data_IF_608891200707
#
_entry.id   IF_608891200707
#
_cell.length_a   1.000
_cell.length_b   1.000
_cell.length_c   1.000
_cell.angle_alpha   90.00
_cell.angle_beta   90.00
_cell.angle_gamma   90.00
#
_symmetry.space_group_name_H-M   'P 1'
#
loop_
_entity.id
_entity.type
_entity.pdbx_description
1 polymer ?
#
# COMPACT_ATOMS: atom_id res chain seq x y z
N UNK A 1 -19.35 -1.17 6.21
CA UNK A 1 -19.33 -1.31 7.36
C UNK A 1 -18.25 -1.58 8.16
N UNK A 2 -18.22 -0.76 8.83
CA UNK A 2 -16.95 -0.99 10.08
C UNK A 2 -17.11 -2.14 11.09
N UNK A 3 -16.07 -3.44 10.57
CA UNK A 3 -16.43 -4.07 11.71
C UNK A 3 -16.25 -3.15 12.78
N UNK A 4 -16.97 -3.85 14.18
CA UNK A 4 -16.52 -3.49 15.49
C UNK A 4 -15.43 -4.19 15.81
N UNK A 5 -14.53 -3.47 15.44
CA UNK A 5 -12.72 -3.89 16.29
C UNK A 5 -13.12 -4.03 17.86
N UNK A 6 -13.35 -5.44 18.19
CA UNK A 6 -12.68 -5.38 19.80
C UNK A 6 -11.54 -4.95 20.09
N UNK A 7 -11.40 -4.07 20.69
CA UNK A 7 -9.87 -3.82 21.61
C UNK A 7 -9.34 -5.25 21.95
N UNK A 8 -8.40 -5.26 21.50
CA UNK A 8 -7.67 -6.71 22.16
C UNK A 8 -6.42 -6.15 23.20
N UNK A 9 -6.45 -6.76 24.13
CA UNK A 9 -4.97 -6.56 25.21
C UNK A 9 -3.97 -7.30 24.78
N UNK A 10 -2.77 -6.14 24.98
CA UNK A 10 -1.43 -6.79 25.07
C UNK A 10 -1.34 -7.36 25.98
N UNK A 11 -0.63 -8.87 25.48
CA UNK A 11 0.57 -9.59 26.28
C UNK A 11 1.72 -8.97 26.57
N UNK A 12 2.81 -8.42 27.42
CA UNK A 12 3.69 -7.96 27.50
C UNK A 12 4.51 -8.06 28.64
N UNK A 13 5.69 -9.11 28.72
CA UNK A 13 6.51 -9.36 29.90
C UNK A 13 8.03 -8.81 29.43
N UNK A 14 8.37 -8.67 30.61
CA UNK A 14 9.92 -7.72 30.70
C UNK A 14 10.77 -8.94 29.92
N UNK A 15 10.61 -9.93 29.96
CA UNK A 15 11.47 -10.87 28.78
C UNK A 15 11.32 -10.55 26.95
N UNK A 16 10.47 -9.90 26.84
CA UNK A 16 9.63 -10.22 25.54
C UNK A 16 10.09 -8.91 25.27
N UNK A 17 10.12 -7.68 26.09
CA UNK A 17 10.10 -6.48 25.60
C UNK A 17 11.98 -6.13 25.47
N UNK A 18 12.14 -6.79 26.06
CA UNK A 18 14.33 -7.04 26.27
C UNK A 18 14.87 -7.51 24.89
N UNK A 19 13.70 -8.75 24.29
CA UNK A 19 13.72 -9.46 23.56
C UNK A 19 13.73 -8.80 21.62
N UNK A 20 12.62 -7.64 22.31
CA UNK A 20 12.32 -6.78 21.06
C UNK A 20 13.15 -5.78 20.68
N UNK A 21 13.54 -5.13 22.32
CA UNK A 21 14.97 -4.31 21.73
C UNK A 21 16.34 -4.86 21.10
N UNK A 22 16.43 -6.08 22.04
CA UNK A 22 17.80 -6.75 21.12
C UNK A 22 17.41 -7.11 19.39
N UNK A 23 16.40 -7.09 19.14
CA UNK A 23 16.08 -7.72 17.66
C UNK A 23 16.30 -6.39 16.87
N UNK A 24 16.11 -4.91 17.63
CA UNK A 24 15.69 -3.59 16.64
C UNK A 24 17.34 -3.45 16.35
N UNK A 25 18.22 -3.50 18.00
CA UNK A 25 19.58 -3.37 17.11
C UNK A 25 20.92 -4.40 17.41
N UNK A 26 20.40 -5.41 16.82
CA UNK A 26 20.83 -6.79 16.28
C UNK A 26 22.05 -6.85 17.27
N UNK A 27 21.78 -7.31 18.25
CA UNK A 27 22.80 -7.72 19.53
C UNK A 27 22.17 -8.38 20.87
N UNK A 28 23.16 -8.98 21.25
CA UNK A 28 22.60 -10.19 22.68
C UNK A 28 22.34 -8.65 23.74
N UNK A 29 21.31 -8.97 24.32
CA UNK A 29 21.56 -8.30 25.85
C UNK A 29 22.48 -8.82 26.84
N UNK A 30 23.09 -7.75 27.59
CA UNK A 30 23.84 -7.97 29.20
C UNK A 30 22.90 -7.14 29.70
N UNK A 31 22.83 -8.21 30.66
CA UNK A 31 21.69 -8.32 32.09
C UNK A 31 22.60 -7.71 32.74
N UNK A 32 22.36 -7.24 33.94
CA UNK A 32 22.83 -6.57 35.18
C UNK A 32 21.75 -6.35 35.81
N UNK A 33 22.20 -6.22 37.59
CA UNK A 33 21.31 -5.95 38.66
C UNK A 33 19.97 -5.21 38.50
N UNK A 34 20.21 -4.75 38.23
CA UNK A 34 19.26 -3.39 38.02
C UNK A 34 19.36 -2.56 36.14
N UNK A 35 19.92 -3.27 35.42
CA UNK A 35 19.23 -2.92 33.99
C UNK A 35 19.85 -3.76 32.80
N UNK A 36 19.21 -3.29 31.58
CA UNK A 36 19.86 -4.13 30.37
C UNK A 36 20.59 -3.54 29.65
N UNK A 37 21.94 -4.08 28.98
CA UNK A 37 22.26 -2.79 27.90
C UNK A 37 22.72 -3.61 26.73
N UNK A 38 22.50 -2.83 25.76
CA UNK A 38 22.31 -3.12 24.11
C UNK A 38 23.72 -2.42 23.27
N UNK A 39 24.55 -3.53 23.06
CA UNK A 39 25.93 -3.02 22.74
C UNK A 39 25.59 -2.89 21.15
N UNK A 40 25.51 -1.30 20.78
CA UNK A 40 25.23 -0.52 19.22
C UNK A 40 26.60 -0.10 19.00
N UNK A 41 26.90 0.30 17.17
CA UNK A 41 27.72 0.31 16.36
C UNK A 41 28.58 -0.12 15.69
N UNK A 42 29.44 0.04 15.12
CA UNK A 42 30.36 -0.71 14.44
C UNK A 42 32.23 -0.12 14.29
N UNK A 43 32.22 0.67 14.74
CA UNK A 43 33.97 1.33 14.68
C UNK A 43 33.93 2.11 15.99
N UNK A 44 32.66 2.46 17.33
CA UNK A 44 33.14 2.80 17.90
C UNK A 44 32.05 1.86 19.24
N UNK A 45 32.41 1.10 20.48
CA UNK A 45 31.66 0.78 21.15
C UNK A 45 30.80 1.81 22.42
N UNK A 46 29.82 1.74 21.93
CA UNK A 46 28.85 2.22 22.26
C UNK A 46 27.74 1.14 23.08
N UNK A 47 26.82 1.53 23.92
CA UNK A 47 25.99 0.56 24.68
C UNK A 47 24.76 1.78 24.92
N UNK A 48 23.82 1.25 24.62
CA UNK A 48 22.53 1.62 25.23
C UNK A 48 21.87 0.74 26.27
N UNK A 49 21.35 1.39 27.42
CA UNK A 49 20.61 0.87 28.36
C UNK A 49 19.17 1.26 28.90
N UNK A 50 18.57 -0.05 29.19
CA UNK A 50 17.55 0.39 30.31
C UNK A 50 17.12 0.01 31.58
N UNK A 51 17.14 1.31 32.68
CA UNK A 51 16.29 0.58 33.58
C UNK A 51 15.65 -0.95 33.98
N UNK A 52 15.70 -1.50 34.61
CA UNK A 52 14.25 -2.46 35.21
C UNK A 52 13.26 -1.82 35.78
N UNK A 53 13.73 -0.36 36.77
CA UNK A 53 12.58 0.59 37.22
C UNK A 53 11.85 1.00 35.95
N UNK A 54 12.40 1.63 34.38
CA UNK A 54 11.76 1.71 33.88
C UNK A 54 10.80 1.16 32.87
N UNK A 55 10.95 -0.33 32.89
CA UNK A 55 10.31 -1.40 31.93
C UNK A 55 9.46 -1.61 32.96
N UNK A 56 9.07 -1.69 34.97
CA UNK A 56 8.82 -1.49 35.36
C UNK A 56 7.64 -0.29 35.34
N UNK A 57 7.44 0.30 35.01
CA UNK A 57 6.63 1.61 34.70
C UNK A 57 5.66 1.69 33.03
N UNK A 58 6.33 1.14 32.43
CA UNK A 58 6.17 0.89 30.75
C UNK A 58 5.10 -0.14 30.16
N UNK A 59 6.00 -1.31 30.94
CA UNK A 59 4.86 -2.58 31.11
C UNK A 59 3.55 -2.29 31.48
N UNK A 60 3.54 -2.12 32.76
CA UNK A 60 2.49 -1.93 33.59
C UNK A 60 0.99 -0.89 32.42
N UNK A 61 1.90 0.54 32.27
CA UNK A 61 0.96 1.37 31.62
C UNK A 61 0.74 1.14 30.05
N UNK A 62 1.33 -0.11 29.29
CA UNK A 62 1.10 -0.56 28.30
C UNK A 62 -0.28 -1.95 28.27
N UNK A 63 0.16 -2.67 28.79
CA UNK A 63 -0.78 -3.45 29.50
C UNK A 63 -2.42 -3.17 30.15
N UNK A 64 -2.37 -1.95 30.44
CA UNK A 64 -3.82 -1.43 30.52
C UNK A 64 -4.62 -0.55 29.24
N UNK A 65 -3.73 -1.00 28.54
CA UNK A 65 -4.39 -0.27 27.15
C UNK A 65 -4.48 -1.25 26.36
N UNK A 66 -5.22 -1.13 25.30
CA UNK A 66 -5.53 -1.76 23.93
C UNK A 66 -5.72 -1.61 22.30
N UNK A 67 -5.37 -2.42 21.62
CA UNK A 67 -5.54 -2.61 20.25
C UNK A 67 -6.52 -2.36 19.18
N UNK A 68 -6.85 -0.99 18.99
CA UNK A 68 -7.58 -0.63 17.66
C UNK A 68 -7.11 -1.04 16.30
N UNK A 69 -7.57 -1.24 15.32
CA UNK A 69 -7.20 -1.51 14.18
C UNK A 69 -5.66 -1.36 13.88
N UNK A 70 -5.11 -2.42 14.44
CA UNK A 70 -3.27 -2.81 14.62
C UNK A 70 -2.89 -2.33 14.82
N UNK A 71 -2.23 -0.88 14.62
CA UNK A 71 -1.67 0.12 15.08
C UNK A 71 -2.14 1.25 15.99
N UNK A 72 -3.45 1.16 16.33
CA UNK A 72 -3.60 2.44 17.06
C UNK A 72 -3.84 1.83 18.67
N UNK A 73 -3.58 2.75 19.63
CA UNK A 73 -3.13 2.36 21.11
C UNK A 73 -4.16 3.15 21.95
N UNK A 74 -5.23 2.37 22.61
CA UNK A 74 -6.45 2.96 23.19
C UNK A 74 -6.67 2.83 24.62
N UNK A 75 -7.20 3.45 25.52
CA UNK A 75 -7.85 3.56 26.91
C UNK A 75 -8.85 4.30 26.39
N UNK A 76 -9.85 4.10 27.96
CA UNK A 76 -11.07 4.91 28.17
C UNK A 76 -10.96 6.52 28.13
N UNK A 77 -9.77 6.73 27.70
CA UNK A 77 -9.63 8.41 27.55
C UNK A 77 -8.49 8.78 26.55
N UNK A 78 -7.79 7.84 26.48
CA UNK A 78 -6.45 8.28 25.32
C UNK A 78 -6.57 7.26 23.96
N UNK A 79 -6.32 8.21 23.00
CA UNK A 79 -6.18 7.61 21.91
C UNK A 79 -4.82 7.63 21.57
N UNK A 80 -3.51 6.91 20.74
CA UNK A 80 -2.38 7.42 20.17
C UNK A 80 -2.54 6.85 18.86
N UNK A 81 -2.34 7.07 17.83
CA UNK A 81 -2.46 6.58 16.35
C UNK A 81 -1.15 7.00 15.65
N UNK A 82 -0.54 5.84 15.04
CA UNK A 82 0.89 6.24 14.22
C UNK A 82 0.56 7.29 12.83
N UNK A 83 0.79 8.16 12.49
CA UNK A 83 1.21 9.01 11.45
C UNK A 83 1.95 8.91 10.39
N UNK A 84 1.79 9.09 9.19
CA UNK A 84 3.05 9.03 8.10
C UNK A 84 2.81 10.83 7.28
N UNK A 85 3.68 11.19 7.43
CA UNK A 85 3.39 12.63 6.61
C UNK A 85 3.72 12.16 5.35
N UNK A 86 2.85 12.25 4.66
CA UNK A 86 2.75 12.31 3.01
C UNK A 86 3.20 13.83 2.06
N UNK A 87 4.23 13.89 1.36
CA UNK A 87 4.69 15.13 0.89
C UNK A 87 6.40 15.18 0.30
N UNK A 88 6.49 16.20 -0.65
CA UNK A 88 7.84 16.30 -0.85
C UNK A 88 8.92 16.18 -0.01
N UNK A 89 8.58 16.26 1.39
CA UNK A 89 10.07 15.86 2.45
C UNK A 89 9.10 15.98 4.04
N UNK A 90 10.06 15.76 4.75
CA UNK A 90 9.30 15.90 6.35
C UNK A 90 9.49 16.94 6.53
N UNK A 91 8.03 17.81 6.89
CA UNK A 91 7.99 19.39 7.04
C UNK A 91 8.84 19.94 8.33
N UNK A 92 9.87 20.59 7.94
CA UNK A 92 10.19 21.61 9.52
C UNK A 92 9.76 21.95 10.10
N UNK A 93 8.40 22.27 10.29
CA UNK A 93 7.55 22.78 11.36
C UNK A 93 6.92 21.67 12.68
N UNK A 94 7.07 20.48 12.19
CA UNK A 94 6.69 19.43 12.88
C UNK A 94 8.10 18.77 13.21
N UNK A 95 9.47 19.53 13.26
CA UNK A 95 10.94 18.81 13.76
C UNK A 95 11.20 19.00 14.81
N UNK A 96 10.57 19.83 15.71
CA UNK A 96 10.59 20.25 16.79
C UNK A 96 9.39 19.59 18.06
N UNK A 97 9.41 20.43 19.03
CA UNK A 97 8.51 20.67 19.93
C UNK A 97 7.42 19.52 19.80
N UNK A 98 6.56 19.11 20.61
CA UNK A 98 5.19 18.64 20.16
C UNK A 98 4.24 20.02 20.31
N UNK A 99 2.89 19.63 18.84
CA UNK A 99 2.25 20.02 18.62
C UNK A 99 1.01 20.16 19.37
N UNK A 100 0.73 20.71 20.38
CA UNK A 100 -0.43 20.57 21.40
C UNK A 100 -1.59 21.48 21.33
N UNK A 101 -2.65 20.79 20.75
CA UNK A 101 -4.27 21.65 20.53
C UNK A 101 -4.94 21.90 21.55
N UNK A 102 -6.17 22.38 22.62
CA UNK A 102 -6.54 22.39 24.01
C UNK A 102 -7.65 22.73 23.31
N UNK A 103 -9.09 21.66 23.34
CA UNK A 103 -9.90 22.27 23.23
C UNK A 103 -11.18 22.51 24.49
N UNK A 104 -10.96 23.41 25.01
CA UNK A 104 -11.54 23.37 26.36
C UNK A 104 -13.44 23.39 26.43
N UNK A 105 -13.74 23.59 24.93
CA UNK A 105 -15.40 23.12 24.84
C UNK A 105 -15.52 21.69 25.14
N UNK A 106 -14.75 20.93 24.20
CA UNK A 106 -15.07 19.28 24.19
C UNK A 106 -14.37 18.92 25.50
N UNK A 107 -13.22 19.39 26.20
CA UNK A 107 -12.46 18.99 27.42
C UNK A 107 -11.50 17.71 26.64
N UNK A 108 -11.25 18.09 25.34
CA UNK A 108 -10.47 17.55 24.34
C UNK A 108 -8.82 18.22 24.16
N UNK A 109 -7.69 17.22 24.33
CA UNK A 109 -6.35 18.04 24.09
C UNK A 109 -6.44 16.96 23.10
N UNK A 110 -5.18 17.21 21.93
CA UNK A 110 -5.03 17.16 20.74
C UNK A 110 -3.23 17.31 20.53
N UNK A 111 -2.52 16.19 20.31
CA UNK A 111 -1.18 16.21 20.23
C UNK A 111 -0.30 15.52 19.02
N UNK A 112 0.27 16.45 18.46
CA UNK A 112 1.19 15.55 17.47
C UNK A 112 2.78 15.61 17.67
N UNK A 113 3.30 14.40 18.24
CA UNK A 113 4.79 14.40 19.30
C UNK A 113 5.35 12.90 18.58
N UNK A 114 6.48 12.80 18.67
CA UNK A 114 6.80 11.60 19.01
C UNK A 114 6.38 10.68 19.87
N UNK A 115 6.28 9.34 19.27
CA UNK A 115 5.70 8.13 19.84
C UNK A 115 5.79 8.16 21.76
N UNK A 116 4.95 7.79 22.32
CA UNK A 116 5.50 7.05 23.66
C UNK A 116 6.22 6.12 24.27
N UNK A 117 6.59 5.88 25.00
CA UNK A 117 7.50 4.63 25.59
C UNK A 117 7.08 3.39 25.31
N UNK A 118 5.61 3.25 25.54
CA UNK A 118 4.74 2.19 25.77
C UNK A 118 4.26 1.92 24.40
N UNK A 119 3.87 3.02 23.68
CA UNK A 119 3.75 2.57 22.07
C UNK A 119 4.87 2.28 21.01
N UNK A 120 6.47 2.90 21.80
CA UNK A 120 7.67 2.57 20.93
C UNK A 120 7.37 1.02 21.00
N UNK A 121 7.46 0.20 22.49
CA UNK A 121 7.28 -1.10 22.49
C UNK A 121 6.06 -1.96 21.67
N UNK A 122 4.75 -1.45 22.12
CA UNK A 122 3.78 -1.81 21.14
C UNK A 122 4.27 -1.76 19.61
N UNK A 123 4.81 -0.74 19.35
CA UNK A 123 5.40 -0.88 17.35
C UNK A 123 6.00 -2.07 17.38
N UNK A 124 7.22 -2.11 18.05
CA UNK A 124 8.05 -3.28 18.14
C UNK A 124 7.53 -4.68 17.85
N UNK A 125 6.67 -4.77 18.54
CA UNK A 125 5.90 -5.68 19.26
C UNK A 125 5.01 -6.34 17.84
N UNK A 126 4.21 -5.51 17.36
CA UNK A 126 3.46 -5.34 16.02
C UNK A 126 4.49 -6.01 14.85
N UNK A 127 5.66 -5.45 14.75
CA UNK A 127 6.38 -5.78 13.82
C UNK A 127 6.93 -6.93 13.98
N UNK A 128 7.70 -7.51 15.04
CA UNK A 128 7.67 -8.93 15.26
C UNK A 128 6.90 -9.99 15.22
N UNK A 129 5.32 -9.39 15.27
CA UNK A 129 4.20 -10.40 14.58
C UNK A 129 4.19 -10.71 13.17
N UNK A 130 4.28 -9.61 12.31
CA UNK A 130 3.31 -9.60 11.52
C UNK A 130 4.73 -9.32 9.95
N UNK A 131 5.93 -8.87 10.46
CA UNK A 131 7.06 -8.71 9.49
C UNK A 131 8.59 -8.88 9.89
N UNK A 132 9.61 -8.91 8.83
CA UNK A 132 11.39 -9.22 9.31
C UNK A 132 11.48 -7.21 9.60
N UNK A 133 11.51 -7.24 11.19
CA UNK A 133 12.05 -6.03 11.84
C UNK A 133 13.00 -5.25 10.53
N UNK A 134 13.95 -5.94 9.84
CA UNK A 134 14.67 -5.09 8.75
C UNK A 134 13.69 -3.88 7.83
N UNK A 135 12.62 -4.68 7.77
CA UNK A 135 11.82 -3.08 6.84
C UNK A 135 11.03 -1.92 7.30
N UNK A 136 10.88 -1.95 8.58
CA UNK A 136 11.19 -1.08 9.48
C UNK A 136 12.24 -0.26 10.29
N UNK A 137 13.31 -0.86 10.38
CA UNK A 137 14.62 -0.64 10.55
C UNK A 137 15.46 0.38 9.68
N UNK A 138 15.19 1.45 9.09
CA UNK A 138 16.08 2.17 8.15
C UNK A 138 17.37 2.20 8.39
N UNK A 139 18.21 1.48 8.17
CA UNK A 139 19.94 1.59 8.64
C UNK A 139 19.94 2.74 8.77
N UNK A 140 20.73 3.05 10.07
CA UNK A 140 20.93 4.45 10.54
C UNK A 140 22.85 4.58 9.96
N UNK A 141 23.26 5.47 9.78
CA UNK A 141 24.63 5.99 9.40
C UNK A 141 25.13 6.02 10.78
N UNK A 142 25.73 5.12 11.14
CA UNK A 142 26.63 5.46 12.76
C UNK A 142 27.21 6.90 12.71
N UNK A 143 27.76 7.45 11.90
CA UNK A 143 28.14 8.79 12.61
C UNK A 143 26.92 9.84 13.16
N UNK A 144 25.63 9.71 12.67
CA UNK A 144 24.60 10.80 13.80
C UNK A 144 24.56 10.17 14.79
N UNK A 145 24.83 8.66 15.03
CA UNK A 145 24.29 7.89 16.47
C UNK A 145 25.63 7.94 17.72
N UNK A 146 27.07 8.29 16.53
CA UNK A 146 27.81 8.73 17.61
C UNK A 146 27.91 10.18 18.30
N UNK A 147 26.99 11.09 17.25
CA UNK A 147 26.38 12.38 17.33
C UNK A 147 25.73 12.71 18.37
N UNK A 148 24.74 11.99 18.67
CA UNK A 148 23.38 11.76 19.50
C UNK A 148 24.20 11.34 20.94
N UNK A 149 25.04 10.52 21.10
CA UNK A 149 25.68 9.91 22.11
C UNK A 149 26.67 10.79 22.70
N UNK A 150 27.39 11.82 21.82
CA UNK A 150 28.36 12.46 22.15
C UNK A 150 27.94 14.01 22.43
N UNK A 151 26.61 14.61 22.00
CA UNK A 151 25.92 15.50 22.11
C UNK A 151 25.23 15.87 23.38
N UNK A 152 24.52 14.13 23.62
CA UNK A 152 23.93 14.31 25.51
C UNK A 152 24.93 14.34 26.44
N UNK A 153 24.73 15.02 27.37
CA UNK A 153 25.56 15.38 28.71
C UNK A 153 25.00 14.20 29.93
N UNK A 154 23.51 13.34 28.97
CA UNK A 154 23.07 12.39 30.49
C UNK A 154 23.06 10.83 28.94
N UNK A 155 22.59 9.83 29.81
CA UNK A 155 22.26 8.65 28.71
C UNK A 155 21.41 8.93 28.18
N UNK A 156 21.07 8.59 26.85
CA UNK A 156 20.01 8.70 25.69
C UNK A 156 19.21 7.53 26.24
N UNK A 157 18.32 7.58 26.41
CA UNK A 157 16.73 6.79 26.60
C UNK A 157 16.73 5.54 24.95
N UNK A 158 16.76 4.15 25.61
CA UNK A 158 16.65 2.92 24.68
C UNK A 158 15.34 3.69 23.93
N UNK A 159 14.36 4.83 24.19
CA UNK A 159 13.36 4.73 23.53
C UNK A 159 13.20 5.89 22.45
N UNK A 160 14.38 7.04 22.82
CA UNK A 160 14.64 8.35 22.04
C UNK A 160 15.68 8.03 20.97
N UNK A 161 16.73 6.84 21.01
CA UNK A 161 17.45 5.99 20.14
C UNK A 161 16.22 5.59 19.10
N UNK A 162 15.36 4.97 19.27
CA UNK A 162 14.29 3.87 18.59
C UNK A 162 13.52 5.22 17.71
N UNK A 163 13.25 5.56 18.59
CA UNK A 163 12.27 6.80 17.71
C UNK A 163 13.08 7.53 17.38
N UNK A 164 13.84 8.64 16.90
CA UNK A 164 14.59 9.25 16.67
C UNK A 164 15.53 9.08 15.32
N UNK A 165 16.08 7.57 16.10
CA UNK A 165 17.19 6.91 15.23
C UNK A 165 16.86 5.90 14.15
N UNK A 166 15.95 4.68 14.24
CA UNK A 166 15.32 3.76 14.11
C UNK A 166 14.06 4.13 13.17
N UNK A 167 12.83 4.04 13.73
CA UNK A 167 11.79 4.09 13.47
C UNK A 167 11.34 5.41 12.51
N UNK A 168 11.55 6.66 13.03
CA UNK A 168 11.36 8.11 12.46
C UNK A 168 10.01 7.91 12.32
N UNK A 169 9.03 7.72 13.38
CA UNK A 169 7.46 7.72 13.15
C UNK A 169 7.56 8.33 14.10
N UNK A 170 5.45 9.26 13.94
CA UNK A 170 5.20 10.30 14.37
C UNK A 170 3.79 9.64 15.42
N UNK A 171 3.60 10.08 16.11
CA UNK A 171 1.55 9.56 16.37
C UNK A 171 1.04 10.98 16.90
N UNK A 172 -0.34 10.90 16.84
CA UNK A 172 -1.22 11.50 16.88
C UNK A 172 -1.96 11.03 18.42
N UNK A 173 -1.68 12.33 19.17
CA UNK A 173 -2.37 11.67 20.79
C UNK A 173 -3.67 12.44 20.66
N UNK A 174 -4.97 11.44 21.21
CA UNK A 174 -6.28 12.02 21.93
C UNK A 174 -6.58 11.80 22.95
N UNK A 175 -6.44 13.02 24.09
CA UNK A 175 -6.42 12.85 25.26
C UNK A 175 -7.85 13.68 25.68
N UNK A 176 -8.88 12.65 26.28
CA UNK A 176 -9.84 13.14 26.68
C UNK A 176 -10.18 13.30 28.19
N UNK A 177 -10.79 14.42 28.91
CA UNK A 177 -10.44 14.37 29.95
C UNK A 177 -11.80 13.35 30.97
N UNK A 178 -13.36 13.15 30.13
CA UNK A 178 -13.96 12.30 30.57
C UNK A 178 -13.81 10.71 29.43
N UNK A 179 -14.32 9.65 29.93
CA UNK A 179 -14.63 8.92 29.73
C UNK A 179 -15.07 8.69 28.04
N UNK A 180 -14.73 7.68 27.25
CA UNK A 180 -15.04 8.14 26.08
C UNK A 180 -15.26 7.02 25.25
N UNK A 181 -15.74 6.87 24.04
CA UNK A 181 -15.53 5.64 23.08
C UNK A 181 -14.44 5.45 22.38
N UNK A 182 -13.68 5.06 21.37
CA UNK A 182 -12.79 4.79 20.65
C UNK A 182 -13.20 4.66 19.41
N UNK A 183 -14.88 5.17 18.80
CA UNK A 183 -15.37 5.50 17.97
C UNK A 183 -15.36 7.13 17.63
N UNK A 184 -15.85 7.64 18.72
CA UNK A 184 -15.47 9.09 19.43
C UNK A 184 -14.29 9.73 18.92
N UNK A 185 -13.46 9.01 19.65
CA UNK A 185 -12.12 9.22 19.82
C UNK A 185 -11.27 9.34 18.40
N UNK A 186 -11.91 8.41 17.33
CA UNK A 186 -11.57 8.42 15.98
C UNK A 186 -11.83 9.48 15.06
N UNK A 187 -13.02 10.10 15.67
CA UNK A 187 -14.22 10.77 15.03
C UNK A 187 -13.01 12.08 14.77
N UNK A 188 -13.12 12.13 16.35
CA UNK A 188 -11.99 13.37 16.89
C UNK A 188 -10.75 13.41 16.08
N UNK A 189 -10.01 12.47 15.67
CA UNK A 189 -8.77 12.41 15.19
C UNK A 189 -8.27 12.56 13.61
N UNK A 190 -9.67 12.48 13.14
CA UNK A 190 -10.02 12.39 11.24
C UNK A 190 -10.22 14.14 11.21
N UNK A 191 -11.14 14.54 12.44
CA UNK A 191 -11.53 16.31 12.39
C UNK A 191 -10.00 16.81 12.59
N UNK A 192 -9.54 16.63 14.16
CA UNK A 192 -7.86 17.34 13.89
C UNK A 192 -7.27 17.00 12.80
N UNK A 193 -7.33 16.08 12.18
CA UNK A 193 -5.86 15.64 11.33
C UNK A 193 -6.55 16.72 10.14
N UNK A 194 -7.61 16.62 9.16
CA UNK A 194 -8.25 17.76 8.49
C UNK A 194 -7.86 19.31 8.68
N UNK A 195 -8.37 19.35 10.09
CA UNK A 195 -8.14 21.10 10.38
C UNK A 195 -6.57 21.14 10.64
N UNK A 196 -5.73 20.26 10.76
CA UNK A 196 -4.32 20.25 10.68
C UNK A 196 -3.88 20.70 9.22
N UNK A 197 -4.28 19.49 8.40
CA UNK A 197 -4.22 19.99 7.00
C UNK A 197 -4.35 20.89 6.50
N UNK A 198 -5.60 21.43 6.74
CA UNK A 198 -6.56 22.68 6.10
C UNK A 198 -5.65 23.75 6.37
N UNK A 199 -4.77 23.68 7.45
CA UNK A 199 -4.73 25.34 7.86
C UNK A 199 -2.77 25.60 7.88
N UNK A 200 -2.15 23.96 7.52
CA UNK A 200 -0.44 23.97 7.69
C UNK A 200 -0.11 23.47 5.74
N UNK A 201 -1.25 23.12 5.42
CA UNK A 201 -0.88 22.54 4.11
C UNK A 201 0.34 20.80 4.42
N UNK A 202 -0.11 20.42 5.48
CA UNK A 202 0.78 18.81 6.22
C UNK A 202 -0.62 17.82 6.11
N UNK A 203 -0.12 16.72 4.85
CA UNK A 203 -1.01 15.93 5.06
C UNK A 203 -0.55 14.55 6.44
N UNK A 204 -0.81 14.42 7.33
CA UNK A 204 -0.80 13.35 8.15
C UNK A 204 -1.62 12.37 8.01
N UNK A 205 -1.59 11.29 7.91
CA UNK A 205 -2.26 10.25 7.30
C UNK A 205 -1.95 8.97 8.66
N UNK A 206 -3.09 8.81 8.69
CA UNK A 206 -3.14 7.69 9.83
C UNK A 206 -2.61 6.48 9.38
N UNK A 207 -2.14 5.81 9.88
CA UNK A 207 -1.61 4.43 9.63
C UNK A 207 -2.34 2.64 11.07
N UNK A 208 -3.24 2.46 9.76
CA UNK A 208 -4.38 0.93 10.48
C UNK A 208 -3.11 -0.31 10.95
N UNK A 209 -2.47 -0.02 9.39
CA UNK A 209 -2.41 -1.75 9.22
C UNK A 209 -1.06 -1.85 9.19
N UNK A 210 -0.08 -2.96 9.53
CA UNK A 210 1.19 -3.08 9.58
C UNK A 210 1.31 -3.18 7.76
N UNK A 211 0.81 -3.66 6.81
CA UNK A 211 1.15 -3.92 5.46
C UNK A 211 1.31 -2.70 4.82
N UNK A 212 0.09 -1.41 5.30
CA UNK A 212 0.42 -0.77 4.16
C UNK A 212 1.79 0.33 5.00
N UNK A 213 2.37 -0.10 5.83
CA UNK A 213 3.75 0.73 6.01
C UNK A 213 4.81 0.13 5.68
N UNK A 214 4.76 -1.42 5.55
CA UNK A 214 6.07 -2.07 4.80
C UNK A 214 6.11 -1.55 3.22
N UNK A 215 5.56 -0.65 2.11
CA UNK A 215 5.34 -1.04 0.87
C UNK A 215 6.71 -0.87 0.41
N UNK A 216 7.70 -0.45 0.57
CA UNK A 216 9.10 -0.22 0.63
C UNK A 216 9.65 -1.39 -0.14
N UNK A 217 10.01 -1.43 -1.58
CA UNK A 217 10.69 -2.25 -2.45
C UNK A 217 11.14 -3.30 -2.43
N UNK A 218 10.04 -4.38 -2.90
CA UNK A 218 9.71 -5.58 -3.14
C UNK A 218 10.60 -5.68 -4.70
N UNK A 219 10.11 -5.09 -5.77
CA UNK A 219 10.55 -5.92 -7.15
C UNK A 219 12.00 -5.61 -7.12
N UNK A 220 12.99 -4.28 -6.39
CA UNK A 220 14.27 -4.35 -6.59
C UNK A 220 14.96 -6.08 -6.69
N UNK A 221 14.05 -6.83 -5.36
CA UNK A 221 15.05 -7.65 -5.11
C UNK A 221 14.82 -9.25 -6.43
N UNK A 222 14.02 -8.53 -7.45
CA UNK A 222 14.53 -9.75 -8.35
C UNK A 222 15.00 -8.71 -9.51
N UNK A 223 15.27 -8.03 -9.71
CA UNK A 223 16.14 -6.82 -10.63
C UNK A 223 17.17 -7.04 -10.16
N UNK A 224 17.95 -6.48 -11.26
CA UNK A 224 19.48 -6.05 -11.05
C UNK A 224 19.33 -4.91 -10.67
N UNK A 225 19.86 -4.61 -9.59
CA UNK A 225 19.97 -3.00 -8.45
C UNK A 225 20.91 -2.51 -8.87
N UNK A 226 22.14 -3.21 -9.35
CA UNK A 226 23.40 -1.66 -9.49
C UNK A 226 22.73 -1.46 -11.22
N UNK A 227 23.14 0.07 -11.26
CA UNK A 227 22.97 0.47 -12.38
C UNK A 227 24.41 0.00 -13.31
N UNK A 228 25.15 -0.02 -12.66
CA UNK A 228 26.74 -0.73 -13.72
C UNK A 228 26.20 -1.96 -14.10
N UNK A 229 25.29 -2.76 -14.34
CA UNK A 229 24.67 -4.35 -14.19
C UNK A 229 23.57 -4.06 -15.87
N UNK A 230 23.49 -2.55 -15.97
CA UNK A 230 22.55 -2.44 -17.08
C UNK A 230 22.83 -2.39 -18.16
N UNK A 231 22.83 -3.04 -19.38
CA UNK A 231 22.81 -3.20 -20.59
C UNK A 231 22.30 -2.74 -21.67
N UNK A 232 23.15 -1.75 -22.40
CA UNK A 232 22.44 -0.35 -23.31
C UNK A 232 21.23 -1.57 -23.95
N UNK A 233 20.34 -0.36 -24.01
CA UNK A 233 18.71 -0.77 -24.66
C UNK A 233 18.94 -1.43 -26.21
N UNK A 234 18.51 -2.57 -26.33
CA UNK A 234 18.28 -3.49 -27.66
C UNK A 234 16.90 -3.40 -28.29
N UNK A 235 15.86 -2.04 -27.89
CA UNK A 235 14.81 -1.98 -28.39
C UNK A 235 14.27 -0.63 -28.48
N UNK A 236 13.58 -0.22 -28.96
CA UNK A 236 12.62 0.97 -28.84
C UNK A 236 11.17 0.73 -28.56
N UNK A 237 10.92 1.86 -27.59
CA UNK A 237 9.33 1.62 -26.95
C UNK A 237 8.25 2.92 -27.10
N UNK A 238 7.25 2.75 -27.30
CA UNK A 238 6.20 4.37 -27.42
C UNK A 238 6.53 4.77 -26.41
N UNK A 239 6.94 6.13 -26.50
CA UNK A 239 6.67 7.05 -25.58
C UNK A 239 5.93 7.34 -24.48
N UNK A 240 4.74 6.99 -24.66
CA UNK A 240 3.04 7.59 -24.23
C UNK A 240 3.22 6.42 -23.30
N UNK A 241 3.59 5.34 -23.67
CA UNK A 241 3.38 3.85 -22.55
C UNK A 241 5.00 4.08 -21.25
N UNK A 242 5.90 4.70 -22.07
CA UNK A 242 6.94 4.45 -21.40
C UNK A 242 6.99 5.70 -20.50
N UNK A 243 6.21 6.92 -20.62
CA UNK A 243 5.48 7.97 -19.60
C UNK A 243 4.95 7.38 -18.48
N UNK A 244 3.45 7.24 -18.42
CA UNK A 244 2.94 6.12 -17.89
C UNK A 244 4.10 4.99 -17.31
N UNK A 245 4.04 3.95 -17.48
CA UNK A 245 4.76 3.58 -16.53
C UNK A 245 6.15 3.70 -15.74
N UNK A 246 6.34 5.35 -16.27
CA UNK A 246 7.88 5.79 -15.26
C UNK A 246 7.30 6.40 -14.23
N UNK A 247 5.99 7.16 -14.25
CA UNK A 247 5.10 7.75 -13.62
C UNK A 247 4.67 6.62 -12.27
N UNK A 248 4.32 5.46 -12.79
CA UNK A 248 4.16 4.71 -11.78
C UNK A 248 5.06 3.91 -10.50
N UNK A 249 6.14 3.61 -11.55
CA UNK A 249 7.50 3.26 -10.69
C UNK A 249 7.83 4.46 -9.96
N UNK A 250 7.99 5.88 -10.01
CA UNK A 250 8.31 6.92 -9.07
C UNK A 250 7.46 7.32 -8.37
N UNK A 251 6.08 6.98 -8.18
CA UNK A 251 5.01 7.19 -7.42
C UNK A 251 5.31 6.17 -6.37
N UNK A 252 4.85 6.55 -4.82
CA UNK A 252 4.87 5.98 -3.72
C UNK A 252 2.99 5.90 -3.78
N UNK A 253 2.34 6.82 -4.23
CA UNK A 253 0.82 6.45 -4.03
C UNK A 253 0.50 5.14 -4.76
N UNK A 254 -0.36 4.50 -4.25
CA UNK A 254 -0.69 3.21 -4.93
C UNK A 254 -1.80 3.61 -6.06
N UNK A 255 -2.79 4.42 -6.10
CA UNK A 255 -3.89 4.92 -6.87
C UNK A 255 -2.81 5.55 -8.04
N UNK A 256 -2.28 6.52 -7.78
CA UNK A 256 -1.54 6.95 -8.97
C UNK A 256 -0.44 5.39 -9.72
N UNK A 257 0.22 4.53 -9.05
CA UNK A 257 1.11 3.37 -9.29
C UNK A 257 -0.29 2.74 -10.31
N UNK A 258 -1.38 2.49 -9.47
CA UNK A 258 -2.12 1.91 -10.42
C UNK A 258 -2.78 2.05 -11.50
N UNK A 259 -3.33 3.28 -11.46
CA UNK A 259 -4.17 4.25 -12.69
C UNK A 259 -3.00 4.08 -13.98
N UNK A 260 -1.73 4.74 -13.27
CA UNK A 260 -0.47 4.54 -14.72
C UNK A 260 -0.52 3.49 -14.99
N UNK A 261 -0.33 2.39 -14.33
CA UNK A 261 -0.27 0.80 -15.43
C UNK A 261 -1.80 0.62 -16.01
N UNK A 262 -2.39 0.85 -15.61
CA UNK A 262 -4.18 0.86 -16.34
C UNK A 262 -4.11 1.58 -17.95
N UNK A 263 -3.40 2.92 -17.35
CA UNK A 263 -3.34 3.73 -18.94
C UNK A 263 -2.46 2.83 -19.53
N UNK A 264 -1.45 2.44 -19.81
CA UNK A 264 -0.18 1.16 -20.46
C UNK A 264 -1.61 0.86 -21.69
N UNK A 265 -2.45 0.27 -20.83
CA UNK A 265 -3.29 -0.99 -21.82
C UNK A 265 -4.84 -0.19 -22.32
N UNK A 266 -5.05 1.03 -21.51
CA UNK A 266 -6.52 1.87 -21.77
C UNK A 266 -5.65 2.06 -23.35
N UNK A 267 -4.40 2.99 -24.03
CA UNK A 267 -3.69 3.00 -24.85
C UNK A 267 -4.15 2.21 -26.20
N UNK A 268 -4.55 1.02 -25.59
CA UNK A 268 -4.67 0.21 -26.83
C UNK A 268 -6.44 0.18 -27.39
N UNK A 269 -7.09 0.10 -26.61
CA UNK A 269 -7.84 -0.22 -26.13
C UNK A 269 -8.87 -0.47 -27.77
N UNK A 270 -9.57 1.25 -27.93
CA UNK A 270 -9.52 1.39 -29.55
C UNK A 270 -9.24 0.34 -30.25
N UNK A 271 -8.11 0.71 -30.71
CA UNK A 271 -7.49 -0.09 -31.82
C UNK A 271 -7.17 -1.99 -31.60
N UNK A 272 -7.52 -2.43 -30.19
CA UNK A 272 -7.94 -4.09 -30.10
C UNK A 272 -9.10 -3.99 -30.52
N UNK A 273 -10.18 -3.48 -30.00
CA UNK A 273 -11.62 -3.48 -30.09
C UNK A 273 -11.75 -3.39 -31.64
N UNK A 274 -11.20 -2.13 -32.32
CA UNK A 274 -11.43 -2.32 -34.15
C UNK A 274 -10.95 -3.74 -34.61
N UNK A 275 -10.12 -4.02 -34.33
CA UNK A 275 -9.45 -5.15 -34.74
C UNK A 275 -10.02 -6.57 -35.15
N UNK A 276 -10.75 -6.90 -33.25
CA UNK A 276 -11.57 -7.59 -33.36
C UNK A 276 -12.86 -7.63 -33.98
N UNK A 277 -13.53 -6.64 -33.87
CA UNK A 277 -14.77 -5.75 -34.78
C UNK A 277 -14.68 -6.65 -35.93
N UNK A 278 -13.35 -6.24 -37.05
CA UNK A 278 -13.06 -6.40 -38.17
C UNK A 278 -12.79 -7.48 -38.32
N UNK A 279 -12.47 -8.28 -37.60
CA UNK A 279 -12.00 -10.07 -37.67
C UNK A 279 -13.57 -10.49 -37.57
N UNK A 280 -14.59 -10.37 -37.09
CA UNK A 280 -15.96 -10.80 -36.65
C UNK A 280 -16.82 -10.20 -37.57
N UNK A 281 -16.74 -9.16 -38.27
CA UNK A 281 -17.03 -8.98 -39.78
C UNK A 281 -17.04 -10.01 -40.79
N UNK A 282 -14.97 -10.01 -40.97
CA UNK A 282 -14.74 -10.69 -41.85
C UNK A 282 -15.31 -12.26 -41.89
N UNK A 283 -15.53 -12.22 -41.04
CA UNK A 283 -15.18 -14.39 -40.52
C UNK A 283 -16.88 -14.39 -41.07
N UNK A 284 -18.05 -13.20 -40.22
CA UNK A 284 -19.25 -13.46 -40.91
C UNK A 284 -19.36 -13.28 -42.29
N UNK A 285 -18.91 -12.42 -42.93
CA UNK A 285 -18.92 -12.34 -44.59
C UNK A 285 -18.37 -13.03 -45.69
N UNK A 286 -16.90 -14.09 -45.15
CA UNK A 286 -16.63 -14.74 -45.77
C UNK A 286 -16.81 -16.37 -45.34
N UNK A 287 -18.54 -16.73 -44.82
CA UNK A 287 -19.19 -17.69 -44.41
C UNK A 287 -19.68 -17.97 -45.73
N UNK A 288 -19.69 -19.34 -46.00
CA UNK A 288 -20.09 -20.46 -47.39
C UNK A 288 -21.70 -19.87 -46.98
N UNK A 289 -22.06 -19.84 -46.12
CA UNK A 289 -23.53 -19.89 -45.52
C UNK A 289 -24.17 -18.34 -45.60
N UNK A 290 -23.02 -17.04 -45.65
CA UNK A 290 -23.31 -15.76 -46.14
C UNK A 290 -23.75 -15.29 -47.70
N UNK A 291 -24.82 -14.78 -47.68
CA UNK A 291 -25.06 -13.88 -49.13
C UNK A 291 -25.19 -12.36 -49.18
N UNK A 292 -24.17 -11.77 -49.60
CA UNK A 292 -24.42 -10.31 -49.56
C UNK A 292 -25.71 -9.62 -50.57
N UNK A 293 -26.50 -10.67 -51.31
CA UNK A 293 -27.67 -10.40 -52.18
C UNK A 293 -29.13 -10.59 -51.05
N UNK A 294 -28.83 -11.65 -50.22
CA UNK A 294 -29.97 -11.67 -48.64
C UNK A 294 -30.34 -10.94 -47.96
N UNK A 295 -31.38 -10.00 -47.58
CA UNK A 295 -31.74 -8.84 -46.63
C UNK A 295 -31.28 -9.10 -45.39
N UNK A 296 -31.69 -10.56 -45.13
CA UNK A 296 -31.48 -10.95 -43.76
C UNK A 296 -30.22 -10.89 -43.37
N UNK A 297 -29.07 -11.86 -44.29
CA UNK A 297 -27.68 -11.67 -43.80
C UNK A 297 -27.18 -10.27 -43.43
N UNK A 298 -27.04 -9.26 -44.68
CA UNK A 298 -26.86 -7.91 -44.29
C UNK A 298 -27.42 -7.74 -43.30
N UNK A 299 -28.67 -7.75 -43.01
CA UNK A 299 -29.62 -7.29 -41.29
C UNK A 299 -28.93 -7.69 -40.25
N UNK A 300 -28.25 -9.12 -40.50
CA UNK A 300 -27.87 -9.98 -39.11
C UNK A 300 -26.19 -9.35 -38.62
N UNK A 301 -25.53 -8.83 -40.01
CA UNK A 301 -24.67 -7.65 -40.07
C UNK A 301 -24.18 -6.84 -38.91
N UNK A 302 -25.55 -6.14 -39.72
CA UNK A 302 -25.97 -4.80 -38.77
C UNK A 302 -26.10 -4.92 -37.59
N UNK A 303 -26.83 -6.27 -37.43
CA UNK A 303 -27.10 -6.76 -35.86
C UNK A 303 -26.32 -6.26 -34.92
N UNK A 304 -25.22 -7.33 -35.84
CA UNK A 304 -23.96 -7.76 -34.92
C UNK A 304 -23.23 -6.81 -34.47
N UNK A 305 -22.81 -5.75 -35.70
CA UNK A 305 -22.06 -4.89 -35.33
C UNK A 305 -22.45 -3.42 -34.36
N UNK A 306 -24.19 -3.13 -34.52
CA UNK A 306 -24.68 -2.67 -33.48
C UNK A 306 -24.56 -2.58 -31.81
N UNK A 307 -24.79 -4.55 -31.84
CA UNK A 307 -24.77 -5.31 -30.31
C UNK A 307 -23.13 -4.62 -30.11
N UNK A 308 -22.21 -4.77 -30.43
CA UNK A 308 -21.21 -4.75 -30.28
C UNK A 308 -20.69 -3.05 -29.39
N UNK A 309 -21.50 -2.10 -30.65
CA UNK A 309 -20.70 -0.39 -30.19
C UNK A 309 -22.12 -0.19 -29.74
N UNK A 310 -22.17 0.86 -28.27
CA UNK A 310 -22.71 1.30 -27.18
C UNK A 310 -22.57 3.09 -28.88
N UNK A 311 -24.01 3.84 -28.49
CA UNK A 311 -23.97 4.76 -28.36
C UNK A 311 -24.49 5.83 -27.26
N UNK A 312 -23.66 6.83 -27.47
CA UNK A 312 -24.11 7.84 -26.00
C UNK A 312 -23.32 8.85 -26.41
N UNK A 313 -24.86 9.99 -26.39
CA UNK A 313 -24.34 11.15 -26.67
C UNK A 313 -23.80 11.44 -28.06
N UNK A 314 -24.50 11.04 -29.42
CA UNK A 314 -24.37 11.14 -30.67
C UNK A 314 -22.60 10.89 -30.67
N UNK A 315 -21.69 9.99 -29.88
CA UNK A 315 -20.35 9.40 -30.22
C UNK A 315 -20.69 7.65 -29.96
N UNK A 316 -19.90 7.19 -31.10
CA UNK A 316 -19.86 5.60 -30.48
C UNK A 316 -19.12 4.90 -30.06
N UNK A 317 -19.16 4.52 -28.90
CA UNK A 317 -18.55 3.72 -28.09
C UNK A 317 -18.36 2.50 -27.34
N UNK A 318 -17.37 1.70 -27.04
CA UNK A 318 -17.05 0.57 -26.99
C UNK A 318 -17.34 -0.01 -25.58
N UNK A 319 -17.39 -1.15 -24.74
CA UNK A 319 -17.37 -1.79 -24.01
C UNK A 319 -16.16 -1.52 -23.29
N UNK A 320 -15.49 -0.45 -21.93
CA UNK A 320 -14.42 -0.39 -21.35
C UNK A 320 -13.65 -1.72 -20.71
N UNK A 321 -14.44 -2.47 -20.28
CA UNK A 321 -14.36 -3.96 -19.80
C UNK A 321 -13.82 -4.61 -20.73
N UNK A 322 -14.49 -5.11 -21.81
CA UNK A 322 -14.74 -5.50 -23.61
C UNK A 322 -13.53 -5.50 -23.72
N UNK A 323 -12.85 -4.13 -23.96
CA UNK A 323 -11.61 -3.94 -24.36
C UNK A 323 -10.42 -4.56 -23.44
N UNK A 324 -10.41 -4.47 -22.31
CA UNK A 324 -9.78 -4.67 -21.26
C UNK A 324 -9.68 -6.18 -21.64
N UNK A 325 -10.51 -6.65 -21.66
CA UNK A 325 -10.36 -8.51 -22.09
C UNK A 325 -9.84 -9.09 -23.25
N UNK A 326 -10.24 -8.11 -24.49
CA UNK A 326 -9.33 -8.07 -25.72
C UNK A 326 -7.80 -8.09 -25.57
N UNK A 327 -7.66 -6.81 -24.79
CA UNK A 327 -6.17 -6.09 -24.61
C UNK A 327 -5.40 -7.33 -23.85
N UNK A 328 -5.40 -7.85 -22.98
CA UNK A 328 -5.11 -9.07 -22.15
C UNK A 328 -5.50 -9.91 -23.18
N UNK A 329 -6.03 -10.64 -23.93
CA UNK A 329 -6.10 -11.55 -24.70
C UNK A 329 -4.60 -11.87 -25.80
N UNK A 330 -4.53 -10.14 -26.14
CA UNK A 330 -3.20 -9.91 -27.29
C UNK A 330 -2.11 -9.94 -27.12
N UNK A 331 -1.89 -9.26 -25.24
CA UNK A 331 -0.96 -9.52 -25.17
C UNK A 331 -0.62 -9.69 -23.80
N UNK A 332 -0.96 -10.60 -23.14
CA UNK A 332 -1.13 -11.59 -21.69
C UNK A 332 -0.67 -12.55 -22.10
N UNK A 333 0.49 -13.35 -21.58
CA UNK A 333 0.57 -14.79 -22.07
C UNK A 333 0.70 -15.14 -20.55
N UNK A 334 -0.59 -16.00 -20.01
CA UNK A 334 -1.31 -15.86 -18.48
C UNK A 334 -0.03 -17.33 -17.91
N UNK A 335 0.43 -18.18 -18.37
CA UNK A 335 1.69 -18.92 -17.55
C UNK A 335 2.88 -18.47 -17.61
N UNK A 336 4.01 -17.27 -17.72
CA UNK A 336 4.46 -16.47 -17.99
C UNK A 336 3.56 -15.53 -16.76
N UNK A 337 2.42 -15.06 -16.81
CA UNK A 337 2.21 -13.70 -15.69
C UNK A 337 2.17 -14.49 -14.96
N UNK A 338 1.72 -15.91 -14.51
CA UNK A 338 1.67 -16.76 -13.38
C UNK A 338 3.24 -16.66 -11.94
N UNK A 339 4.24 -16.99 -13.40
CA UNK A 339 5.65 -17.20 -13.32
C UNK A 339 6.45 -15.87 -12.99
N UNK A 340 5.81 -14.54 -13.28
CA UNK A 340 5.98 -13.22 -12.72
C UNK A 340 5.72 -13.17 -11.26
N UNK A 341 4.43 -13.57 -11.12
CA UNK A 341 3.94 -13.14 -9.65
C UNK A 341 4.46 -14.27 -9.00
N UNK A 342 4.73 -15.74 -9.09
CA UNK A 342 5.05 -16.17 -8.04
C UNK A 342 6.94 -16.09 -7.79
N UNK A 343 7.36 -15.62 -9.09
CA UNK A 343 9.00 -15.11 -8.52
C UNK A 343 9.00 -13.86 -7.60
N UNK A 344 7.91 -12.82 -7.77
CA UNK A 344 7.80 -11.86 -6.78
C UNK A 344 7.41 -12.09 -6.01
N UNK A 345 6.00 -13.30 -5.30
CA UNK A 345 5.72 -13.34 -4.46
C UNK A 345 4.84 -14.54 -4.60
N UNK A 346 4.73 -15.67 -3.94
CA UNK A 346 4.38 -16.68 -4.06
C UNK A 346 2.95 -17.10 -3.44
N UNK A 347 2.47 -15.83 -2.62
CA UNK A 347 1.61 -15.89 -2.29
C UNK A 347 0.33 -14.92 -2.63
N UNK A 348 0.60 -14.78 -3.93
CA UNK A 348 -0.60 -13.49 -4.92
C UNK A 348 -1.39 -14.52 -5.46
N UNK A 349 -0.87 -15.85 -6.19
CA UNK A 349 -1.72 -16.20 -7.13
C UNK A 349 -2.49 -17.07 -6.10
N UNK A 350 -2.05 -17.97 -5.10
CA UNK A 350 -3.44 -18.00 -3.95
C UNK A 350 -4.28 -17.18 -3.69
N UNK A 351 -3.61 -16.18 -3.26
CA UNK A 351 -4.65 -14.85 -3.20
C UNK A 351 -5.62 -14.51 -4.01
N UNK A 352 -5.51 -14.63 -5.35
CA UNK A 352 -6.17 -13.92 -6.16
C UNK A 352 -7.45 -14.75 -6.34
N UNK A 353 -6.91 -16.37 -6.54
CA UNK A 353 -7.79 -17.47 -6.06
C UNK A 353 -8.99 -17.55 -5.09
N UNK A 354 -8.54 -17.14 -3.92
CA UNK A 354 -9.47 -17.26 -2.83
C UNK A 354 -10.45 -15.39 -2.58
N UNK A 355 -9.54 -14.98 -2.81
CA UNK A 355 -10.27 -13.16 -2.46
C UNK A 355 -10.75 -12.13 -3.44
N UNK A 356 -11.72 -11.83 -2.91
CA UNK A 356 -12.17 -10.89 -3.53
C UNK A 356 -11.64 -9.75 -3.08
N UNK A 357 -11.80 -8.48 -4.15
CA UNK A 357 -10.97 -7.32 -4.00
C UNK A 357 -12.53 -6.73 -3.02
N UNK A 358 -12.70 -6.69 -1.80
CA UNK A 358 -13.69 -5.95 -0.81
C UNK A 358 -13.98 -4.60 -1.15
N UNK A 359 -13.15 -3.31 -1.63
CA UNK A 359 -13.85 -1.90 -1.84
C UNK A 359 -14.30 -2.02 -3.31
N UNK A 360 -13.86 -2.86 -4.17
CA UNK A 360 -14.30 -3.15 -5.49
C UNK A 360 -15.47 -4.02 -6.26
N UNK A 361 -15.40 -5.29 -4.98
CA UNK A 361 -16.07 -6.23 -5.51
C UNK A 361 -15.37 -6.67 -6.54
N UNK A 362 -14.19 -6.51 -6.89
CA UNK A 362 -13.56 -7.59 -8.29
C UNK A 362 -13.26 -8.89 -7.42
N UNK A 363 -14.25 -9.73 -8.89
CA UNK A 363 -14.34 -11.44 -8.22
C UNK A 363 -12.63 -11.88 -8.21
N UNK A 364 -12.86 -13.44 -7.77
CA UNK A 364 -11.55 -14.31 -7.54
C UNK A 364 -11.19 -14.23 -8.80
N UNK A 365 -10.12 -14.77 -9.35
CA UNK A 365 -9.53 -15.44 -10.37
C UNK A 365 -8.76 -16.71 -10.30
N UNK A 366 -9.13 -17.89 -10.30
CA UNK A 366 -7.81 -19.07 -10.69
C UNK A 366 -7.44 -19.09 -11.81
N UNK A 367 -6.46 -18.12 -12.06
CA UNK A 367 -4.88 -18.31 -12.90
C UNK A 367 -4.59 -19.26 -13.73
N UNK A 368 -4.70 -20.66 -12.83
CA UNK A 368 -4.29 -21.96 -13.71
C UNK A 368 -5.12 -22.60 -14.13
N UNK A 369 -7.17 -22.07 -14.34
CA UNK A 369 -7.63 -22.98 -14.68
C UNK A 369 -7.29 -23.04 -16.68
N UNK A 370 -7.81 -24.27 -16.54
CA UNK A 370 -7.12 -24.80 -18.28
C UNK A 370 -8.68 -23.80 -19.58
N UNK A 371 -9.27 -23.19 -18.93
CA UNK A 371 -10.01 -22.62 -19.90
C UNK A 371 -9.29 -21.03 -19.71
N UNK A 372 -8.08 -20.59 -20.71
CA UNK A 372 -7.61 -19.11 -20.87
C UNK A 372 -9.52 -18.02 -20.93
N UNK A 373 -10.10 -18.09 -21.50
CA UNK A 373 -10.75 -17.46 -21.78
C UNK A 373 -11.91 -16.82 -21.07
N UNK A 374 -11.98 -18.31 -19.83
CA UNK A 374 -12.55 -17.79 -18.56
C UNK A 374 -11.55 -17.08 -17.84
N UNK A 375 -10.53 -17.22 -17.70
CA UNK A 375 -9.18 -16.90 -17.08
C UNK A 375 -8.56 -15.18 -17.33
N UNK A 376 -9.46 -14.36 -18.35
CA UNK A 376 -9.42 -13.61 -18.78
C UNK A 376 -10.14 -12.35 -18.22
N UNK A 377 -11.59 -13.23 -18.98
CA UNK A 377 -12.46 -12.76 -18.38
C UNK A 377 -12.96 -12.30 -16.89
N UNK A 378 -12.64 -13.32 -15.83
CA UNK A 378 -12.36 -12.49 -14.89
C UNK A 378 -11.46 -11.62 -14.29
N UNK A 379 -10.18 -11.89 -14.85
CA UNK A 379 -9.42 -10.90 -14.33
C UNK A 379 -9.64 -9.49 -15.09
N UNK A 380 -10.04 -9.18 -16.85
CA UNK A 380 -10.77 -8.16 -17.13
C UNK A 380 -11.70 -7.30 -16.23
N UNK A 381 -12.47 -8.52 -15.87
CA UNK A 381 -13.58 -8.06 -14.31
C UNK A 381 -13.27 -7.11 -12.91
N UNK A 382 -12.23 -8.24 -12.94
CA UNK A 382 -11.15 -7.87 -11.62
C UNK A 382 -10.66 -6.60 -11.34
N UNK A 383 -9.62 -6.02 -12.87
CA UNK A 383 -8.93 -5.33 -12.82
C UNK A 383 -9.54 -3.68 -13.23
N UNK A 384 -11.05 -3.97 -13.64
CA UNK A 384 -11.84 -2.84 -14.17
C UNK A 384 -12.49 -2.51 -13.30
N UNK A 385 -13.21 -3.74 -12.07
CA UNK A 385 -13.99 -3.27 -10.99
C UNK A 385 -12.96 -2.14 -10.34
N UNK A 386 -11.96 -2.78 -10.11
CA UNK A 386 -10.76 -1.87 -9.21
C UNK A 386 -10.67 -0.78 -9.33
N UNK A 387 -10.07 -0.62 -10.88
CA UNK A 387 -10.10 0.57 -11.56
C UNK A 387 -11.57 1.66 -11.14
N UNK A 388 -12.48 1.28 -11.63
CA UNK A 388 -13.57 1.75 -11.10
C UNK A 388 -13.95 2.15 -10.27
N UNK A 389 -13.42 1.69 -9.11
CA UNK A 389 -13.81 2.03 -7.71
C UNK A 389 -12.34 2.98 -7.23
N UNK A 390 -11.49 3.06 -8.36
CA UNK A 390 -10.59 4.52 -7.81
C UNK A 390 -10.43 5.26 -8.14
N UNK A 391 -11.76 5.72 -9.03
CA UNK A 391 -12.05 6.47 -10.01
C UNK A 391 -13.36 7.47 -9.51
N UNK A 392 -14.44 6.35 -9.10
CA UNK A 392 -15.74 7.13 -8.88
C UNK A 392 -15.43 6.62 -7.42
N UNK A 393 -15.93 7.92 -6.55
CA UNK A 393 -16.59 7.67 -5.21
C UNK A 393 -18.08 8.61 -4.67
N UNK A 394 -18.63 8.03 -5.71
CA UNK A 394 -19.69 8.83 -5.09
C UNK A 394 -20.89 8.07 -4.15
N UNK A 395 -21.29 9.27 -3.14
CA UNK A 395 -22.27 8.74 -2.38
C UNK A 395 -23.78 7.56 -2.45
N UNK A 396 -23.62 6.76 -1.61
CA UNK A 396 -24.47 5.69 -2.00
C UNK A 396 -23.95 4.84 -2.52
N UNK A 397 -22.88 4.57 -3.57
CA UNK A 397 -21.91 3.23 -4.20
C UNK A 397 -21.53 2.53 -2.87
N UNK A 398 -21.71 1.08 -3.00
CA UNK A 398 -20.96 0.04 -2.11
C UNK A 398 -19.62 -0.31 -2.76
N UNK A 399 -19.32 -0.08 -3.98
CA UNK A 399 -18.01 -0.84 -3.98
C UNK A 399 -17.00 0.94 -4.43
N UNK A 400 -16.08 1.66 -3.34
CA UNK A 400 -15.51 2.89 -3.26
C UNK A 400 -14.30 2.42 -3.09
N UNK A 401 -12.97 2.73 -3.58
CA UNK A 401 -12.03 2.88 -2.76
C UNK A 401 -12.05 4.27 -1.68
N UNK A 402 -11.66 4.00 -0.39
CA UNK A 402 -11.15 4.87 0.42
C UNK A 402 -9.76 4.71 1.05
N UNK A 403 -9.41 5.70 0.21
CA UNK A 403 -7.67 6.04 0.40
C UNK A 403 -7.65 6.04 2.10
N UNK A 404 -6.19 5.37 2.00
CA UNK A 404 -5.09 4.89 3.22
C UNK A 404 -6.09 4.00 4.09
N UNK A 405 -7.35 3.65 3.99
CA UNK A 405 -7.89 2.62 4.38
C UNK A 405 -8.12 1.27 4.04
N UNK A 406 -8.51 1.24 2.39
CA UNK A 406 -7.95 0.76 1.20
C UNK A 406 -6.58 -0.19 0.64
N UNK A 407 -5.33 0.80 1.00
CA UNK A 407 -4.59 0.91 0.81
C UNK A 407 -3.46 -0.43 0.49
N UNK A 408 -4.03 -1.16 1.82
CA UNK A 408 -3.33 -2.83 1.46
C UNK A 408 -3.71 -3.43 0.87
N UNK A 409 -4.82 -3.55 0.76
CA UNK A 409 -5.69 -4.12 -0.35
C UNK A 409 -5.31 -4.07 -2.03
N UNK A 410 -5.45 -2.66 -2.46
CA UNK A 410 -5.39 -2.15 -3.38
C UNK A 410 -3.62 -1.99 -3.82
N UNK A 411 -3.00 -3.04 -2.66
CA UNK A 411 -1.29 -3.05 -2.53
C UNK A 411 -1.18 -4.49 -3.54
N UNK A 412 -2.26 -5.28 -3.00
CA UNK A 412 -1.98 -6.99 -3.47
C UNK A 412 -2.64 -7.19 -4.75
N UNK A 413 -3.16 -5.65 -5.31
CA UNK A 413 -3.85 -5.63 -7.17
C UNK A 413 -2.08 -5.20 -8.17
N UNK A 414 -1.26 -4.02 -7.71
CA UNK A 414 -0.30 -3.69 -8.19
C UNK A 414 0.73 -4.65 -8.91
N UNK A 415 0.93 -5.64 -8.48
CA UNK A 415 2.13 -6.24 -8.88
C UNK A 415 1.27 -7.09 -10.13
N UNK A 416 0.07 -7.21 -10.09
CA UNK A 416 -1.12 -7.84 -11.07
C UNK A 416 -0.72 -7.05 -12.68
N UNK A 417 -1.16 -5.97 -11.98
CA UNK A 417 -1.17 -5.02 -13.37
C UNK A 417 0.11 -4.15 -14.39
N UNK A 418 1.22 -4.46 -13.13
CA UNK A 418 2.63 -3.83 -13.05
C UNK A 418 3.18 -4.84 -14.22
N UNK A 419 2.81 -6.05 -13.74
CA UNK A 419 3.63 -7.11 -14.95
C UNK A 419 2.66 -7.39 -16.36
N UNK A 420 0.83 -7.10 -16.06
CA UNK A 420 0.70 -7.17 -17.15
C UNK A 420 1.05 -6.18 -18.19
N UNK A 421 1.27 -4.52 -17.61
CA UNK A 421 1.29 -3.55 -18.27
C UNK A 421 3.10 -3.43 -19.08
N UNK A 422 4.05 -4.33 -18.29
CA UNK A 422 5.22 -4.42 -18.82
C UNK A 422 5.12 -5.49 -20.11
N UNK A 423 4.11 -6.69 -20.06
CA UNK A 423 3.94 -7.26 -20.91
C UNK A 423 3.72 -6.73 -22.34
N UNK A 424 2.67 -5.84 -21.95
CA UNK A 424 2.33 -5.23 -22.70
C UNK A 424 3.46 -4.10 -23.90
N UNK A 425 4.15 -3.59 -22.81
CA UNK A 425 4.97 -2.89 -23.16
C UNK A 425 5.87 -3.91 -24.22
N UNK A 426 6.60 -4.57 -23.71
CA UNK A 426 7.57 -5.80 -24.50
C UNK A 426 7.27 -5.90 -25.50
N UNK A 427 6.03 -6.41 -25.72
CA UNK A 427 5.12 -7.02 -26.59
C UNK A 427 5.02 -6.04 -28.14
N UNK A 428 4.78 -4.68 -27.89
CA UNK A 428 4.35 -3.47 -28.67
C UNK A 428 5.97 -2.87 -28.92
N UNK A 429 7.08 -3.78 -28.50
CA UNK A 429 8.61 -3.22 -29.08
C UNK A 429 9.28 -3.22 -29.87
N UNK A 430 9.63 -2.35 -30.76
CA UNK A 430 10.92 -2.71 -31.55
C UNK A 430 12.08 -3.11 -31.85
N UNK A 431 13.14 -3.98 -32.14
CA UNK A 431 14.20 -3.72 -32.68
C UNK A 431 15.27 -2.79 -32.81
N UNK A 432 16.40 -2.47 -32.12
CA UNK A 432 17.23 -1.31 -32.55
C UNK A 432 17.25 -1.85 -34.28
N UNK A 433 17.69 -1.34 -35.05
CA UNK A 433 18.68 -2.09 -36.29
C UNK A 433 20.02 -1.79 -35.83
#
# INVERSE_FOLDING_TARGET
MNKIVIPQKLDMDESLAVQLFANAFRCEPIETEHSYSFPVGSRTPHSVSITKSDLGIVIPSLSEKSTFADLWLTDDKHLEILVREEGYGPSRSLRGDPLVVRDDDNGVTYTVASPSDGYVLFFLHQISQHSDPRLFMRGFPAPMLDRMMQESDSQVSIFEILTRAYLRIKTVNIQCDSKTTVNRMSTLANAFLFQLAFNTDIALVPQREMDGYARAGRISRMRRNRPAEIDPPRRTYNPDLIHHYLLAVSTDNPVVEYLSHYHTLEHFYEAVFHDDLILAVQNQVTTPSFSYRRKKDIRDLIKTVRKSLKVQNDTVTFSEEQALRLTLKKFVELTALVNDLDAYDDSLVPYYKGNKVRFSNGPEVELHDADQDKVLKALAQRIYSTRNALVHSKDGEKAKYTPFADDHELAKELPLLRFIAERTILSNSTMIE
#
